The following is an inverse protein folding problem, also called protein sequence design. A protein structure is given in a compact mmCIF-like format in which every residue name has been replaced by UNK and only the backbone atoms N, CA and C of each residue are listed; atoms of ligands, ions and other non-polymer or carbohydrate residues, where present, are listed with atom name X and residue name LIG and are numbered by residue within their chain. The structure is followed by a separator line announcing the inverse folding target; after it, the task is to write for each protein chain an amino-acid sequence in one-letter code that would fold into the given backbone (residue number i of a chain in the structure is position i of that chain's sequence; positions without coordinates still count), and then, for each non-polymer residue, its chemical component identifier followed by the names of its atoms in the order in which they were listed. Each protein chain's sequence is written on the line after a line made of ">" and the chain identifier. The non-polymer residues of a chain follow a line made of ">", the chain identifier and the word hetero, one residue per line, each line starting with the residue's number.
data_IF_783567209575
#
_entry.id   IF_783567209575
#
_cell.length_a   1.000
_cell.length_b   1.000
_cell.length_c   1.000
_cell.angle_alpha   90.00
_cell.angle_beta   90.00
_cell.angle_gamma   90.00
#
_symmetry.space_group_name_H-M   'P 1'
#
loop_
_entity.id
_entity.type
_entity.pdbx_description
1 polymer ?
#
# COMPACT_ATOMS: atom_id res chain seq x y z
N UNK A 1 -42.53 -32.15 11.90
CA UNK A 1 -41.70 -31.44 11.25
C UNK A 1 -40.46 -31.61 11.21
N UNK A 2 -39.77 -31.18 10.36
CA UNK A 2 -38.20 -30.48 10.75
C UNK A 2 -37.46 -29.70 10.33
N UNK A 3 -37.28 -28.29 11.55
CA UNK A 3 -36.73 -27.33 11.03
C UNK A 3 -35.71 -27.25 11.76
N UNK A 4 -34.52 -26.35 11.04
CA UNK A 4 -33.75 -25.46 11.64
C UNK A 4 -33.60 -25.30 13.25
N UNK A 5 -32.66 -25.04 14.36
CA UNK A 5 -32.63 -24.15 15.45
C UNK A 5 -33.00 -23.15 15.16
N UNK A 6 -32.68 -22.40 14.23
CA UNK A 6 -32.67 -20.97 13.84
C UNK A 6 -34.49 -20.70 13.54
N UNK A 7 -34.65 -21.26 12.55
CA UNK A 7 -36.51 -21.61 11.98
C UNK A 7 -37.51 -21.96 12.99
N UNK A 8 -36.79 -22.82 14.08
CA UNK A 8 -37.59 -22.97 15.19
C UNK A 8 -37.97 -21.75 15.97
N UNK A 9 -36.48 -21.03 16.08
CA UNK A 9 -36.39 -19.58 16.64
C UNK A 9 -37.34 -18.70 16.26
N UNK A 10 -37.36 -18.43 15.37
CA UNK A 10 -38.39 -17.35 14.58
C UNK A 10 -39.28 -17.86 14.39
N UNK A 11 -40.06 -19.14 13.81
CA UNK A 11 -41.30 -19.88 14.05
C UNK A 11 -41.90 -18.93 15.79
N UNK A 12 -41.15 -19.84 16.67
CA UNK A 12 -41.58 -19.35 17.99
C UNK A 12 -41.88 -17.81 18.36
N UNK A 13 -41.12 -17.03 17.67
CA UNK A 13 -41.34 -15.56 18.11
C UNK A 13 -42.63 -15.05 17.15
N UNK A 14 -42.57 -15.58 16.27
CA UNK A 14 -43.86 -14.78 14.64
C UNK A 14 -45.02 -16.12 15.56
N UNK A 15 -45.46 -17.17 15.95
CA UNK A 15 -46.71 -17.71 16.49
C UNK A 15 -47.21 -16.94 17.00
N UNK A 16 -48.43 -16.56 16.91
CA UNK A 16 -49.40 -15.95 17.60
C UNK A 16 -49.64 -14.69 17.25
N UNK A 17 -48.72 -14.23 16.45
CA UNK A 17 -49.10 -12.93 15.43
C UNK A 17 -49.78 -12.94 14.01
N UNK A 18 -50.44 -12.46 13.19
CA UNK A 18 -51.35 -12.48 12.03
C UNK A 18 -50.43 -12.15 10.86
N UNK A 19 -48.93 -11.66 10.84
CA UNK A 19 -47.74 -10.99 10.41
C UNK A 19 -46.79 -10.44 11.25
N UNK A 20 -45.61 -10.70 10.63
CA UNK A 20 -44.14 -9.80 11.28
C UNK A 20 -43.75 -9.26 10.28
N UNK A 21 -43.08 -8.09 10.59
CA UNK A 21 -42.09 -7.53 9.58
C UNK A 21 -40.97 -7.73 9.85
N UNK A 22 -39.69 -8.26 9.07
CA UNK A 22 -37.91 -8.72 8.97
C UNK A 22 -37.29 -7.57 10.25
N UNK A 23 -37.60 -6.33 9.82
CA UNK A 23 -37.46 -4.97 10.84
C UNK A 23 -37.94 -5.06 12.44
N UNK A 24 -39.02 -5.75 12.60
CA UNK A 24 -39.66 -6.02 14.06
C UNK A 24 -38.44 -7.05 14.80
N UNK A 25 -38.62 -8.23 14.00
CA UNK A 25 -37.46 -9.41 14.79
C UNK A 25 -36.53 -8.69 14.80
N UNK A 26 -35.88 -7.72 14.02
CA UNK A 26 -34.60 -6.72 14.45
C UNK A 26 -34.32 -6.29 15.66
N UNK A 27 -35.36 -5.28 15.92
CA UNK A 27 -35.93 -4.71 17.02
C UNK A 27 -36.15 -5.82 18.23
N UNK A 28 -36.29 -6.97 18.01
CA UNK A 28 -36.35 -8.02 19.06
C UNK A 28 -34.69 -8.70 19.32
N UNK A 29 -33.68 -8.33 18.41
CA UNK A 29 -32.77 -8.85 18.81
C UNK A 29 -32.34 -9.74 17.91
N UNK A 30 -32.89 -10.43 16.53
CA UNK A 30 -32.45 -11.32 15.42
C UNK A 30 -31.86 -11.06 14.85
N UNK A 31 -30.97 -11.50 14.23
CA UNK A 31 -30.44 -10.94 12.80
C UNK A 31 -30.59 -10.94 12.01
N UNK A 32 -30.53 -10.38 10.87
CA UNK A 32 -31.76 -10.22 9.88
C UNK A 32 -31.02 -11.40 8.88
N UNK A 33 -29.80 -12.06 8.67
CA UNK A 33 -29.40 -12.73 7.60
C UNK A 33 -29.81 -14.01 8.38
N UNK A 34 -30.15 -14.46 9.62
CA UNK A 34 -30.59 -15.29 10.47
C UNK A 34 -32.16 -15.32 10.17
N UNK A 35 -32.84 -14.23 10.29
CA UNK A 35 -34.52 -14.28 9.90
C UNK A 35 -34.49 -14.93 8.40
N UNK A 36 -33.48 -13.97 7.66
CA UNK A 36 -34.15 -14.75 5.92
C UNK A 36 -33.74 -16.02 5.92
N UNK A 37 -32.67 -16.87 6.40
CA UNK A 37 -32.52 -18.05 6.01
C UNK A 37 -33.68 -18.59 6.46
N UNK A 38 -34.24 -18.24 8.17
CA UNK A 38 -35.23 -19.22 8.70
C UNK A 38 -36.67 -19.09 7.58
N UNK A 39 -36.72 -17.51 7.52
CA UNK A 39 -37.89 -17.76 6.59
C UNK A 39 -38.25 -18.48 5.09
N UNK A 40 -36.98 -18.51 4.19
CA UNK A 40 -36.85 -19.20 3.14
C UNK A 40 -37.20 -20.85 3.35
N UNK A 41 -36.49 -21.05 4.86
CA UNK A 41 -36.40 -22.77 5.05
C UNK A 41 -38.02 -23.07 5.03
N UNK A 42 -38.85 -21.85 6.19
CA UNK A 42 -40.31 -22.11 6.21
C UNK A 42 -40.98 -21.87 5.36
N UNK A 43 -40.57 -20.89 4.31
CA UNK A 43 -41.38 -21.17 3.01
C UNK A 43 -41.47 -22.54 2.35
N UNK A 44 -40.47 -23.23 2.02
CA UNK A 44 -40.26 -24.08 1.41
C UNK A 44 -40.83 -24.89 1.76
N UNK A 45 -41.31 -25.02 2.84
CA UNK A 45 -42.14 -26.06 3.79
C UNK A 45 -43.74 -26.03 3.98
N UNK A 46 -43.85 -24.96 3.54
CA UNK A 46 -45.31 -24.46 3.53
C UNK A 46 -45.99 -23.86 4.63
N UNK A 47 -44.89 -23.75 5.36
CA UNK A 47 -44.96 -22.80 7.19
C UNK A 47 -45.80 -21.30 7.38
N UNK A 48 -45.00 -20.45 6.81
CA UNK A 48 -45.30 -19.33 5.84
C UNK A 48 -44.86 -19.05 4.81
N UNK A 49 -45.52 -17.44 4.39
CA UNK A 49 -45.34 -16.72 2.93
C UNK A 49 -44.63 -16.00 3.21
N UNK A 50 -43.60 -15.33 2.29
CA UNK A 50 -42.93 -14.17 2.55
C UNK A 50 -43.33 -13.26 1.23
N UNK A 51 -44.23 -12.28 2.04
CA UNK A 51 -44.70 -11.27 1.29
C UNK A 51 -44.03 -9.79 1.63
N UNK A 52 -43.70 -9.28 0.04
CA UNK A 52 -43.04 -7.96 0.12
C UNK A 52 -43.76 -6.78 -0.42
N UNK A 53 -44.09 -6.10 0.87
CA UNK A 53 -44.31 -4.27 0.71
C UNK A 53 -43.60 -3.60 -0.08
N UNK A 54 -43.51 -2.63 -0.92
CA UNK A 54 -43.06 -1.66 -1.44
C UNK A 54 -43.29 -0.33 -0.36
N UNK A 55 -42.28 -0.08 0.15
CA UNK A 55 -42.30 1.34 1.01
C UNK A 55 -41.23 2.37 0.99
N UNK A 56 -41.85 3.87 0.37
CA UNK A 56 -41.56 4.68 0.25
C UNK A 56 -40.54 5.32 1.53
N UNK A 57 -39.19 5.30 1.92
CA UNK A 57 -38.53 6.19 2.39
C UNK A 57 -37.80 7.15 2.46
N UNK A 58 -37.78 7.96 2.88
CA UNK A 58 -37.46 9.33 2.89
C UNK A 58 -36.03 9.52 3.89
N UNK A 59 -34.91 9.52 3.20
CA UNK A 59 -33.30 9.84 3.71
C UNK A 59 -33.00 11.09 3.77
N UNK A 60 -32.24 11.74 4.63
CA UNK A 60 -31.34 13.27 4.28
C UNK A 60 -30.69 12.34 3.64
N UNK A 61 -30.28 13.59 2.95
CA UNK A 61 -28.67 13.49 2.06
C UNK A 61 -27.69 14.18 3.04
N UNK A 62 -26.76 14.06 2.69
CA UNK A 62 -25.40 14.93 3.23
C UNK A 62 -25.78 16.25 3.48
N UNK A 63 -26.50 16.95 2.78
CA UNK A 63 -26.32 18.60 2.83
C UNK A 63 -27.82 18.72 4.20
N UNK A 64 -28.92 17.60 3.88
CA UNK A 64 -29.83 17.37 5.20
C UNK A 64 -29.15 17.64 6.49
N UNK A 65 -28.37 16.32 6.44
CA UNK A 65 -27.11 15.82 7.45
C UNK A 65 -26.65 16.83 8.50
N UNK A 66 -26.15 18.04 7.47
CA UNK A 66 -25.32 19.07 7.91
C UNK A 66 -26.51 20.02 7.93
N UNK A 67 -27.95 20.39 7.66
CA UNK A 67 -28.40 21.41 7.69
C UNK A 67 -29.17 20.78 9.44
N UNK A 68 -29.16 19.96 9.84
CA UNK A 68 -29.77 19.28 11.26
C UNK A 68 -28.93 19.60 12.10
N UNK A 69 -27.61 18.98 11.42
CA UNK A 69 -26.57 19.11 12.78
C UNK A 69 -26.44 20.85 12.77
N UNK A 70 -25.94 21.91 12.17
CA UNK A 70 -25.77 22.95 11.97
C UNK A 70 -26.51 24.36 11.17
N UNK A 71 -27.42 23.78 10.91
CA UNK A 71 -28.84 24.86 10.84
C UNK A 71 -28.82 25.13 9.06
N UNK A 72 -29.60 25.70 8.64
CA UNK A 72 -29.37 25.92 7.31
C UNK A 72 -28.68 27.43 6.98
N UNK A 73 -28.48 26.81 5.48
CA UNK A 73 -26.98 28.02 5.32
C UNK A 73 -27.59 29.70 5.65
N UNK A 74 -28.82 29.99 5.21
CA UNK A 74 -29.59 31.18 5.22
C UNK A 74 -29.26 31.54 7.10
N UNK A 75 -29.70 30.77 7.46
CA UNK A 75 -30.20 30.82 9.17
C UNK A 75 -28.48 31.04 10.05
N UNK A 76 -27.56 30.31 9.33
CA UNK A 76 -26.30 30.74 9.72
C UNK A 76 -25.46 31.78 9.54
N UNK A 77 -26.01 32.72 8.23
CA UNK A 77 -26.28 34.11 7.48
C UNK A 77 -26.38 35.11 8.76
N UNK A 78 -27.79 34.82 8.85
CA UNK A 78 -28.27 35.88 10.23
C UNK A 78 -27.41 35.96 11.05
N UNK A 79 -27.18 34.69 11.80
CA UNK A 79 -26.51 34.59 13.34
C UNK A 79 -24.82 35.31 12.35
N UNK A 80 -24.05 34.74 12.09
CA UNK A 80 -23.07 35.54 11.27
C UNK A 80 -22.68 37.19 11.38
N UNK A 81 -24.19 37.58 10.29
CA UNK A 81 -23.98 39.16 10.62
C UNK A 81 -24.44 39.66 11.55
N UNK A 82 -25.72 39.24 12.79
CA UNK A 82 -25.83 38.97 14.16
C UNK A 82 -25.14 40.18 15.48
N UNK A 83 -23.67 38.96 14.86
CA UNK A 83 -22.23 39.04 15.76
C UNK A 83 -21.99 40.95 15.00
N UNK A 84 -21.85 40.68 14.21
CA UNK A 84 -21.01 41.98 13.01
C UNK A 84 -21.36 43.22 12.60
N UNK A 85 -22.87 42.99 12.63
CA UNK A 85 -24.01 44.18 12.27
C UNK A 85 -23.89 44.30 10.80
N UNK A 86 -22.91 44.14 9.92
CA UNK A 86 -22.73 43.89 8.30
C UNK A 86 -21.20 43.50 8.26
N UNK A 87 -21.12 43.02 6.97
CA UNK A 87 -20.12 41.93 6.29
C UNK A 87 -20.10 42.45 4.47
N UNK A 88 -19.13 42.14 3.83
CA UNK A 88 -19.25 42.21 2.58
C UNK A 88 -19.24 40.39 2.39
N UNK A 89 -19.66 40.77 0.78
CA UNK A 89 -19.95 39.06 0.42
C UNK A 89 -18.83 38.52 0.31
N UNK A 90 -17.70 38.74 0.02
CA UNK A 90 -16.36 37.88 0.32
C UNK A 90 -15.90 37.99 0.97
N UNK A 91 -16.52 38.29 2.55
CA UNK A 91 -15.84 38.05 3.83
C UNK A 91 -17.03 37.15 4.48
N UNK A 92 -17.99 36.49 4.18
CA UNK A 92 -18.48 35.74 4.58
C UNK A 92 -18.21 33.73 4.55
N UNK A 93 -18.36 33.28 5.73
CA UNK A 93 -17.75 32.00 6.05
C UNK A 93 -18.97 31.07 5.36
N UNK A 94 -20.36 31.60 4.66
CA UNK A 94 -21.14 30.90 3.88
C UNK A 94 -20.99 30.73 3.00
N UNK A 95 -22.07 29.25 1.84
CA UNK A 95 -21.94 29.28 0.79
C UNK A 95 -23.06 30.99 -0.02
N UNK A 96 -22.86 31.09 -0.64
CA UNK A 96 -23.37 32.66 -1.60
C UNK A 96 -24.60 31.92 -1.99
N UNK A 97 -25.11 30.94 -2.05
CA UNK A 97 -26.66 30.45 -1.93
C UNK A 97 -27.23 31.06 -1.23
N UNK A 98 -26.66 30.92 0.18
CA UNK A 98 -27.40 31.78 1.27
C UNK A 98 -27.85 32.97 1.66
N UNK A 99 -26.94 33.87 0.52
CA UNK A 99 -27.60 35.42 0.45
C UNK A 99 -28.62 35.53 -0.57
N UNK A 100 -28.75 34.69 -1.63
CA UNK A 100 -30.29 34.34 -1.80
C UNK A 100 -31.24 34.49 -1.37
N UNK A 101 -31.39 33.18 -0.50
CA UNK A 101 -32.75 32.64 -0.12
C UNK A 101 -32.35 33.56 1.34
N UNK A 102 -31.85 34.19 2.00
CA UNK A 102 -31.88 35.14 3.08
C UNK A 102 -32.34 36.51 2.36
N UNK A 103 -32.22 36.85 1.41
CA UNK A 103 -32.69 38.27 0.95
C UNK A 103 -33.99 37.62 0.14
N UNK A 104 -34.25 36.80 -0.11
CA UNK A 104 -35.94 36.29 -0.47
C UNK A 104 -36.37 36.14 0.51
N UNK A 105 -36.43 35.61 1.95
CA UNK A 105 -37.01 35.11 3.13
C UNK A 105 -37.10 37.06 3.49
N UNK A 106 -36.54 37.88 3.35
CA UNK A 106 -36.36 39.52 3.41
C UNK A 106 -35.77 39.71 4.62
N UNK A 107 -34.70 38.48 5.32
CA UNK A 107 -33.55 38.62 6.32
C UNK A 107 -32.79 39.36 6.08
N UNK A 108 -32.28 39.77 4.49
CA UNK A 108 -31.26 41.04 4.97
C UNK A 108 -31.15 41.99 3.34
N UNK A 109 -31.03 42.55 3.26
CA UNK A 109 -30.69 43.94 2.37
C UNK A 109 -29.01 44.22 1.90
N UNK A 110 -28.61 44.45 0.49
CA UNK A 110 -27.58 44.48 0.47
C UNK A 110 -27.13 46.21 -0.33
N UNK A 111 -26.44 46.98 0.18
CA UNK A 111 -26.13 48.16 -0.23
C UNK A 111 -24.84 48.49 -0.40
N UNK A 112 -24.38 48.48 -1.64
CA UNK A 112 -23.23 48.91 -2.07
C UNK A 112 -22.12 47.66 -1.89
N UNK A 113 -22.37 46.45 -1.94
CA UNK A 113 -21.99 44.98 -1.85
C UNK A 113 -21.59 44.47 -0.29
N UNK A 114 -22.29 45.18 0.70
CA UNK A 114 -22.23 44.69 2.29
C UNK A 114 -23.62 44.28 2.33
N UNK A 115 -23.94 43.27 3.28
CA UNK A 115 -24.86 43.13 3.64
C UNK A 115 -25.39 43.24 4.70
N UNK A 116 -26.38 44.08 5.30
CA UNK A 116 -26.98 44.12 6.33
C UNK A 116 -28.57 43.14 7.02
N UNK A 117 -28.44 43.34 8.25
CA UNK A 117 -29.94 42.39 8.49
C UNK A 117 -31.07 43.67 8.76
N UNK A 118 -32.04 42.84 8.18
CA UNK A 118 -33.44 43.48 7.92
C UNK A 118 -33.79 43.69 9.69
N UNK A 119 -34.97 44.04 9.58
CA UNK A 119 -36.12 44.19 11.09
C UNK A 119 -36.33 42.93 11.35
N UNK A 120 -36.98 41.89 9.86
CA UNK A 120 -37.42 40.70 10.24
C UNK A 120 -36.04 39.79 10.52
N UNK A 121 -35.02 39.99 10.18
CA UNK A 121 -33.74 39.30 9.97
C UNK A 121 -33.11 39.33 11.11
N UNK A 122 -33.38 40.30 12.08
CA UNK A 122 -33.13 40.83 13.52
C UNK A 122 -34.17 39.89 14.64
N UNK A 123 -35.13 39.54 14.23
CA UNK A 123 -35.93 38.92 15.21
C UNK A 123 -36.07 37.48 14.55
N UNK A 124 -34.91 36.69 14.22
CA UNK A 124 -35.08 35.31 13.81
C UNK A 124 -34.33 34.42 14.66
N UNK A 125 -35.34 34.02 15.56
CA UNK A 125 -34.76 33.43 16.56
C UNK A 125 -34.51 31.82 16.66
N UNK A 126 -35.14 31.02 15.45
CA UNK A 126 -34.92 29.10 15.13
C UNK A 126 -35.07 29.54 13.91
N UNK A 127 -34.37 28.12 13.45
CA UNK A 127 -34.06 27.82 12.36
C UNK A 127 -35.51 26.83 11.54
N UNK A 128 -36.62 27.18 10.91
CA UNK A 128 -37.73 26.47 11.24
C UNK A 128 -37.22 24.96 10.30
N UNK A 129 -36.47 25.40 9.01
CA UNK A 129 -36.19 24.08 8.14
C UNK A 129 -35.21 22.88 8.94
N UNK A 130 -34.21 23.43 9.83
CA UNK A 130 -33.63 22.52 10.91
C UNK A 130 -34.74 22.00 11.63
N UNK A 131 -35.56 22.66 12.43
CA UNK A 131 -36.53 22.21 13.34
C UNK A 131 -37.45 21.22 12.21
N UNK A 132 -37.84 21.37 11.15
CA UNK A 132 -38.81 20.41 10.37
C UNK A 132 -37.77 19.40 9.97
N UNK A 133 -37.23 19.17 9.64
CA UNK A 133 -35.83 18.19 9.14
C UNK A 133 -35.47 17.01 10.74
N UNK A 134 -35.46 17.55 11.73
CA UNK A 134 -35.75 17.03 12.77
C UNK A 134 -36.49 16.07 13.14
N UNK A 135 -37.63 16.97 12.72
CA UNK A 135 -38.90 16.45 13.00
C UNK A 135 -39.28 15.60 11.74
N UNK A 136 -38.25 15.27 11.11
CA UNK A 136 -38.98 14.57 9.64
C UNK A 136 -40.19 14.60 9.20
N UNK A 137 -40.54 16.16 9.52
CA UNK A 137 -41.47 16.64 8.56
C UNK A 137 -40.81 17.61 7.26
N UNK A 138 -40.43 16.11 6.12
CA UNK A 138 -40.24 16.47 4.99
C UNK A 138 -41.29 17.29 3.65
N UNK A 139 -41.13 18.61 3.05
CA UNK A 139 -41.63 19.53 2.38
C UNK A 139 -41.05 19.06 0.96
N UNK A 140 -42.01 19.40 -0.55
CA UNK A 140 -41.79 19.96 -1.31
C UNK A 140 -40.37 20.98 -1.22
N UNK A 141 -40.62 21.53 -0.99
CA UNK A 141 -39.07 22.75 -0.49
C UNK A 141 -37.53 22.22 0.17
N UNK A 142 -38.11 21.57 0.23
CA UNK A 142 -36.85 20.37 1.46
C UNK A 142 -36.24 19.32 -0.01
N UNK A 143 -36.94 19.17 -0.55
CA UNK A 143 -37.25 17.55 -1.54
C UNK A 143 -36.14 18.85 -3.17
N UNK A 144 -36.66 19.93 -3.13
CA UNK A 144 -36.27 20.85 -4.32
C UNK A 144 -35.18 21.13 -4.15
N UNK A 145 -34.63 21.36 -2.80
CA UNK A 145 -33.12 21.83 -2.35
C UNK A 145 -31.87 20.48 -1.97
N UNK A 146 -32.92 19.94 -2.18
CA UNK A 146 -31.81 18.42 -2.17
C UNK A 146 -31.54 17.77 -0.73
N UNK A 147 -32.36 18.09 0.21
CA UNK A 147 -31.90 17.82 0.99
C UNK A 147 -32.63 16.24 1.74
N UNK A 148 -33.47 16.01 1.02
CA UNK A 148 -33.81 14.41 1.54
C UNK A 148 -33.71 13.87 0.05
N UNK A 149 -33.94 12.39 -0.08
CA UNK A 149 -34.62 11.73 -1.02
C UNK A 149 -35.55 10.96 -0.53
N UNK A 150 -36.37 10.43 -1.61
CA UNK A 150 -37.12 9.40 -1.46
C UNK A 150 -36.38 8.55 -2.46
N UNK A 151 -35.99 7.21 -1.77
CA UNK A 151 -36.12 5.63 -1.88
C UNK A 151 -37.37 4.55 -1.79
N UNK A 152 -37.45 4.08 -2.77
CA UNK A 152 -38.53 2.75 -2.49
C UNK A 152 -37.88 1.65 -1.63
N UNK A 153 -37.91 1.56 -0.64
CA UNK A 153 -37.21 -0.24 0.16
C UNK A 153 -38.74 -0.91 -0.17
N UNK A 154 -38.21 -2.22 -0.19
CA UNK A 154 -39.10 -3.68 0.11
C UNK A 154 -38.90 -3.82 1.40
N UNK A 155 -40.40 -3.83 2.03
CA UNK A 155 -40.59 -4.66 3.47
C UNK A 155 -40.31 -5.72 3.24
N UNK A 156 -40.28 -6.73 3.93
CA UNK A 156 -40.55 -8.04 3.61
C UNK A 156 -41.26 -8.79 5.14
N UNK A 157 -42.51 -8.85 4.82
CA UNK A 157 -43.81 -9.40 5.83
C UNK A 157 -43.54 -10.97 5.85
N UNK A 158 -43.65 -11.66 7.03
CA UNK A 158 -43.81 -12.81 7.07
C UNK A 158 -44.94 -13.45 7.72
N UNK A 159 -45.87 -13.83 7.08
CA UNK A 159 -46.82 -14.42 7.53
C UNK A 159 -47.18 -16.31 7.35
N UNK A 160 -47.95 -16.28 8.95
CA UNK A 160 -48.08 -17.64 9.10
C UNK A 160 -49.00 -18.48 8.34
N UNK A 161 -48.17 -19.64 7.00
CA UNK A 161 -49.90 -20.21 6.49
C UNK A 161 -50.86 -20.90 7.40
N UNK A 162 -52.17 -21.33 7.01
CA UNK A 162 -53.12 -22.16 7.86
C UNK A 162 -52.78 -23.26 8.19
N UNK A 163 -51.47 -23.85 7.59
CA UNK A 163 -50.36 -25.17 8.44
C UNK A 163 -49.53 -24.73 9.03
N UNK A 164 -48.81 -23.44 8.71
CA UNK A 164 -48.03 -22.99 9.59
C UNK A 164 -48.73 -22.81 11.58
N UNK A 165 -50.30 -22.16 11.10
CA UNK A 165 -50.77 -21.49 12.26
C UNK A 165 -51.19 -23.21 12.93
N UNK A 166 -51.54 -24.27 12.22
CA UNK A 166 -52.18 -24.99 13.08
C UNK A 166 -50.61 -26.28 13.27
N UNK A 167 -49.32 -26.23 13.50
CA UNK A 167 -48.34 -26.79 13.51
C UNK A 167 -48.14 -26.14 15.40
N UNK A 168 -47.83 -27.54 16.16
CA UNK A 168 -47.60 -27.09 17.76
C UNK A 168 -46.54 -27.60 17.29
N UNK A 169 -46.06 -26.55 18.74
CA UNK A 169 -44.23 -26.33 18.77
C UNK A 169 -43.75 -27.80 19.53
N UNK A 170 -44.53 -28.83 19.79
CA UNK A 170 -44.18 -29.98 19.92
C UNK A 170 -43.97 -30.99 19.15
N UNK A 171 -44.71 -30.90 17.88
CA UNK A 171 -44.37 -31.41 16.66
C UNK A 171 -42.94 -30.82 15.76
N UNK A 172 -42.12 -30.00 16.08
CA UNK A 172 -41.61 -29.71 15.13
C UNK A 172 -40.34 -30.59 15.99
N UNK A 173 -39.64 -31.23 15.18
CA UNK A 173 -38.26 -31.80 15.60
C UNK A 173 -36.99 -31.16 14.89
N UNK A 174 -36.30 -30.37 15.83
CA UNK A 174 -35.45 -29.54 16.02
C UNK A 174 -34.29 -30.08 14.90
N UNK A 175 -33.57 -30.04 13.61
CA UNK A 175 -32.65 -30.24 12.85
C UNK A 175 -31.59 -29.36 12.63
N UNK A 176 -30.22 -30.06 13.05
CA UNK A 176 -29.05 -29.22 13.02
C UNK A 176 -28.71 -29.40 11.60
N UNK A 177 -28.96 -28.81 10.03
CA UNK A 177 -28.36 -28.63 9.27
C UNK A 177 -26.75 -28.70 8.98
N UNK A 178 -26.31 -29.78 8.48
CA UNK A 178 -25.18 -30.16 8.83
C UNK A 178 -24.61 -29.61 6.79
N UNK A 179 -25.67 -29.23 5.96
CA UNK A 179 -25.55 -29.17 4.96
C UNK A 179 -25.54 -27.22 4.61
N UNK A 180 -25.84 -26.79 5.31
CA UNK A 180 -26.30 -24.96 5.14
C UNK A 180 -24.71 -25.01 4.99
N UNK A 181 -24.64 -24.16 4.00
CA UNK A 181 -23.33 -23.09 3.21
C UNK A 181 -23.10 -22.27 4.67
N UNK A 182 -21.91 -22.85 4.95
CA UNK A 182 -21.69 -21.83 6.03
C UNK A 182 -20.95 -20.86 5.28
N UNK A 183 -20.80 -19.37 5.89
CA UNK A 183 -19.94 -18.61 5.19
C UNK A 183 -18.52 -18.51 5.37
N UNK A 184 -17.70 -19.40 4.14
CA UNK A 184 -16.80 -19.49 4.68
C UNK A 184 -16.03 -18.38 5.38
N UNK A 185 -14.79 -18.34 6.21
CA UNK A 185 -14.11 -17.45 6.76
C UNK A 185 -12.83 -17.14 5.85
N UNK A 186 -13.13 -15.80 5.28
CA UNK A 186 -11.74 -15.29 4.60
C UNK A 186 -10.77 -15.66 5.11
N UNK A 187 -9.67 -16.84 4.45
CA UNK A 187 -8.35 -16.90 4.83
C UNK A 187 -7.66 -15.49 4.25
N UNK A 188 -6.65 -15.62 5.71
CA UNK A 188 -5.44 -14.57 5.42
C UNK A 188 -4.78 -14.68 4.23
N UNK A 189 -4.03 -13.91 3.53
CA UNK A 189 -3.39 -13.93 2.29
C UNK A 189 -2.16 -13.26 2.61
N UNK A 190 -0.86 -13.96 2.23
CA UNK A 190 0.28 -12.86 2.30
C UNK A 190 0.32 -11.44 0.74
N UNK A 191 0.80 -10.99 1.22
CA UNK A 191 0.90 -9.64 -0.26
C UNK A 191 1.34 -10.31 -1.41
N UNK A 192 1.47 -9.96 -2.47
CA UNK A 192 2.09 -10.81 -3.36
C UNK A 192 3.33 -10.36 -4.36
N UNK A 193 3.93 -8.94 -3.75
CA UNK A 193 5.14 -8.43 -3.61
C UNK A 193 5.88 -9.18 -2.38
N UNK A 194 5.38 -9.88 -1.32
CA UNK A 194 5.92 -10.37 -0.19
C UNK A 194 6.25 -12.07 -0.56
N UNK A 195 5.24 -12.49 -1.63
CA UNK A 195 5.54 -14.09 -1.87
C UNK A 195 6.89 -13.91 -2.81
N UNK A 196 6.51 -13.11 -3.94
CA UNK A 196 7.82 -12.71 -4.91
C UNK A 196 8.89 -12.43 -4.17
N UNK A 197 8.98 -11.54 -3.12
CA UNK A 197 10.19 -11.49 -2.90
C UNK A 197 10.88 -12.92 -1.75
N UNK A 198 9.94 -13.56 -1.14
CA UNK A 198 10.33 -14.61 -0.29
C UNK A 198 10.96 -15.74 -1.22
N UNK A 199 9.91 -16.29 -2.65
CA UNK A 199 10.78 -16.74 -3.62
C UNK A 199 11.77 -16.16 -4.06
N UNK A 200 12.17 -15.42 -4.36
CA UNK A 200 13.28 -15.27 -4.79
C UNK A 200 14.78 -15.29 -3.91
N UNK A 201 14.22 -15.02 -2.53
CA UNK A 201 15.03 -15.65 -1.53
C UNK A 201 15.36 -17.03 -1.52
N UNK A 202 14.24 -17.52 -1.64
CA UNK A 202 14.42 -18.97 -1.97
C UNK A 202 15.83 -19.93 -2.99
N UNK A 203 15.24 -19.01 -4.20
CA UNK A 203 15.85 -19.46 -5.45
C UNK A 203 17.09 -19.13 -5.17
N UNK A 204 17.90 -18.25 -4.66
CA UNK A 204 19.60 -17.57 -4.21
C UNK A 204 19.96 -18.73 -3.26
N UNK A 205 18.82 -19.53 -2.20
CA UNK A 205 19.23 -20.42 -1.06
C UNK A 205 19.48 -21.79 -1.58
N UNK A 206 18.40 -21.97 -2.41
CA UNK A 206 18.88 -23.48 -3.18
C UNK A 206 20.04 -23.37 -4.05
N UNK A 207 20.46 -22.40 -5.04
CA UNK A 207 21.74 -22.10 -4.99
C UNK A 207 22.89 -21.96 -4.83
N UNK A 208 22.97 -22.16 -3.07
CA UNK A 208 23.65 -22.20 -2.14
C UNK A 208 24.38 -21.28 -2.02
N UNK A 209 23.50 -20.04 -1.70
CA UNK A 209 24.15 -18.61 -1.31
C UNK A 209 23.28 -18.66 0.18
N UNK A 210 24.15 -17.98 0.79
CA UNK A 210 23.80 -17.79 2.61
C UNK A 210 23.04 -16.05 2.49
N UNK A 211 21.96 -16.19 3.00
CA UNK A 211 21.29 -15.00 2.85
C UNK A 211 22.15 -13.73 3.93
N UNK A 212 22.32 -12.38 3.81
CA UNK A 212 23.15 -11.46 4.56
C UNK A 212 22.12 -10.50 4.75
N UNK A 213 22.39 -9.72 5.67
CA UNK A 213 21.91 -8.18 5.52
C UNK A 213 22.45 -7.31 6.49
N UNK A 214 21.67 -6.24 6.30
CA UNK A 214 22.90 -4.93 6.41
C UNK A 214 21.83 -3.70 6.89
N UNK A 215 22.54 -3.08 7.50
CA UNK A 215 22.28 -1.53 8.23
C UNK A 215 21.22 -0.57 7.01
N UNK A 216 20.31 0.28 7.05
CA UNK A 216 19.76 1.53 6.47
C UNK A 216 20.57 2.32 6.39
N UNK A 217 20.87 2.77 7.64
CA UNK A 217 22.00 4.35 7.36
C UNK A 217 23.64 3.43 7.48
N UNK A 218 24.15 3.39 6.56
CA UNK A 218 25.87 3.24 6.05
C UNK A 218 26.34 4.33 5.84
N UNK A 219 27.89 4.52 6.30
CA UNK A 219 28.56 5.41 6.07
C UNK A 219 28.92 5.68 4.08
N UNK A 220 29.26 6.92 3.84
CA UNK A 220 29.75 6.79 2.30
C UNK A 220 30.70 6.20 2.16
N UNK A 221 31.96 5.76 3.18
CA UNK A 221 32.37 5.03 2.94
C UNK A 221 32.49 3.64 1.95
N UNK A 222 31.11 3.15 2.88
CA UNK A 222 30.71 1.81 2.51
C UNK A 222 29.77 1.61 1.06
N UNK A 223 28.97 3.29 1.28
CA UNK A 223 28.50 3.06 0.33
C UNK A 223 28.96 3.64 -1.26
N UNK A 224 30.02 4.38 -1.07
CA UNK A 224 30.42 4.89 -2.29
C UNK A 224 32.09 4.22 -2.66
N UNK A 225 32.71 4.64 -1.15
CA UNK A 225 34.37 4.76 -1.50
C UNK A 225 34.75 3.29 -1.38
N UNK A 226 34.70 2.20 -1.05
CA UNK A 226 34.41 0.63 -0.68
C UNK A 226 34.15 0.49 -2.10
N UNK A 227 33.12 1.04 -2.89
CA UNK A 227 32.91 0.67 -4.50
C UNK A 227 33.50 1.41 -5.52
N UNK A 228 34.74 1.66 -5.06
CA UNK A 228 35.94 3.05 -5.75
C UNK A 228 35.00 3.81 -6.77
N UNK A 229 34.21 4.44 -5.69
CA UNK A 229 33.57 5.51 -6.64
C UNK A 229 33.77 6.34 -6.11
N UNK A 230 33.93 7.96 -7.07
CA UNK A 230 35.46 8.85 -6.95
C UNK A 230 34.48 9.85 -6.19
N UNK A 231 35.14 10.85 -4.82
CA UNK A 231 34.42 11.22 -3.61
C UNK A 231 33.56 12.72 -4.58
N UNK A 232 33.92 13.03 -6.07
CA UNK A 232 33.21 13.96 -6.49
C UNK A 232 32.23 13.61 -7.82
N UNK A 233 31.72 12.31 -7.77
CA UNK A 233 30.65 11.52 -8.61
C UNK A 233 29.72 12.06 -8.31
N UNK A 234 28.64 12.32 -9.56
CA UNK A 234 27.37 12.82 -9.64
C UNK A 234 26.14 11.93 -8.39
N UNK A 235 26.46 10.53 -8.68
CA UNK A 235 25.58 9.79 -7.41
C UNK A 235 25.64 10.33 -6.17
N UNK A 236 26.64 11.20 -5.75
CA UNK A 236 26.95 11.05 -4.41
C UNK A 236 26.17 12.60 -3.70
N UNK A 237 25.40 13.51 -4.85
CA UNK A 237 25.16 14.94 -4.86
C UNK A 237 23.35 14.55 -3.96
N UNK A 238 22.92 15.52 -3.16
CA UNK A 238 21.93 15.19 -2.86
C UNK A 238 20.87 14.82 -3.70
N UNK A 239 20.65 15.26 -5.10
CA UNK A 239 19.63 14.81 -5.52
C UNK A 239 19.40 13.02 -5.54
N UNK A 240 20.19 12.75 -5.51
CA UNK A 240 20.67 11.09 -5.58
C UNK A 240 19.97 10.31 -4.45
N UNK A 241 21.13 10.57 -3.45
CA UNK A 241 21.33 10.21 -2.26
C UNK A 241 20.54 11.25 -0.64
N UNK A 242 19.72 10.37 -0.51
CA UNK A 242 19.64 10.93 1.27
C UNK A 242 20.73 10.84 2.09
N UNK A 243 21.02 11.67 2.62
CA UNK A 243 22.24 12.35 3.81
C UNK A 243 21.69 12.60 4.98
N UNK A 244 21.81 12.09 6.05
CA UNK A 244 21.42 11.62 7.07
C UNK A 244 22.05 13.39 7.93
N UNK A 245 20.62 13.96 8.65
CA UNK A 245 20.65 15.10 9.68
C UNK A 245 21.65 14.80 10.84
N UNK A 246 21.12 13.96 11.44
CA UNK A 246 21.35 13.18 12.77
C UNK A 246 21.54 11.58 13.06
N UNK A 247 22.23 10.60 13.54
CA UNK A 247 23.54 11.62 13.24
C UNK A 247 24.08 11.90 12.00
N UNK A 248 24.92 12.82 11.87
CA UNK A 248 25.45 13.15 10.42
C UNK A 248 26.57 12.55 9.73
N UNK A 249 27.17 12.11 10.75
CA UNK A 249 28.66 11.53 10.42
C UNK A 249 28.26 9.99 11.77
N UNK A 250 29.00 9.29 11.34
CA UNK A 250 29.61 8.06 12.30
C UNK A 250 31.56 8.01 12.54
N UNK A 251 31.60 7.29 13.13
CA UNK A 251 32.92 6.63 13.74
C UNK A 251 33.46 6.48 13.16
N UNK A 252 34.64 6.41 12.16
CA UNK A 252 35.17 5.16 11.49
C UNK A 252 36.45 4.83 12.07
N UNK A 253 36.29 4.37 13.44
CA UNK A 253 37.45 3.68 14.25
C UNK A 253 37.23 2.11 13.99
N UNK A 254 36.35 1.74 13.77
CA UNK A 254 35.82 0.22 13.39
C UNK A 254 36.13 -0.21 11.67
N UNK A 255 36.29 0.95 10.93
CA UNK A 255 36.54 0.71 9.70
C UNK A 255 38.58 1.05 9.47
N UNK A 256 38.84 1.76 10.29
CA UNK A 256 40.34 2.41 10.63
C UNK A 256 41.33 1.64 9.35
N UNK A 257 41.01 0.21 9.61
CA UNK A 257 42.48 -0.29 8.44
C UNK A 257 41.60 -0.51 6.97
N UNK A 258 40.38 -0.72 7.06
CA UNK A 258 40.18 -0.15 5.41
C UNK A 258 39.68 0.74 5.24
N UNK A 259 39.43 1.40 5.75
CA UNK A 259 39.58 3.36 5.33
C UNK A 259 40.97 3.79 4.67
N UNK A 260 42.14 3.29 5.50
CA UNK A 260 43.45 3.22 5.14
C UNK A 260 43.83 2.88 3.86
N UNK A 261 43.32 1.68 3.60
CA UNK A 261 43.94 1.16 2.44
C UNK A 261 42.58 1.37 0.90
N UNK A 262 41.12 2.04 1.17
CA UNK A 262 40.54 2.57 0.39
C UNK A 262 41.13 3.79 0.20
N UNK A 263 41.21 4.72 1.12
CA UNK A 263 41.95 6.22 0.65
C UNK A 263 43.10 5.71 -0.29
N UNK A 264 44.04 4.65 -0.05
CA UNK A 264 45.59 4.66 -1.03
C UNK A 264 45.04 4.19 -2.18
N UNK A 265 44.12 3.29 -2.26
CA UNK A 265 43.06 2.85 -3.50
C UNK A 265 43.19 3.97 -4.20
N UNK A 266 42.09 5.07 -3.69
CA UNK A 266 41.95 6.56 -4.31
C UNK A 266 42.92 7.15 -4.85
N UNK A 267 44.17 7.51 -3.79
CA UNK A 267 44.68 8.51 -4.05
C UNK A 267 45.63 8.21 -5.13
N UNK A 268 46.53 6.59 -4.92
CA UNK A 268 47.51 6.01 -5.66
C UNK A 268 47.81 4.79 -6.63
N UNK A 269 46.59 4.35 -6.42
CA UNK A 269 45.91 2.94 -6.76
C UNK A 269 46.76 1.92 -5.25
N UNK A 270 47.35 1.82 -4.23
CA UNK A 270 47.67 1.27 -3.35
C UNK A 270 48.14 0.20 -3.97
N UNK A 271 47.94 -1.11 -3.84
CA UNK A 271 48.41 -2.89 -4.45
C UNK A 271 48.33 -2.91 -5.49
N UNK A 272 47.02 -2.52 -6.12
CA UNK A 272 46.16 -3.11 -7.12
C UNK A 272 46.65 -3.16 -8.55
N UNK A 273 47.88 -2.30 -8.37
CA UNK A 273 47.90 -2.07 -10.00
C UNK A 273 47.64 -0.98 -10.55
N UNK A 274 47.00 -0.12 -9.83
CA UNK A 274 46.14 1.36 -10.75
C UNK A 274 47.14 2.47 -10.33
N UNK A 275 46.66 3.68 -11.23
CA UNK A 275 47.11 5.02 -10.80
C UNK A 275 46.31 5.44 -9.08
N UNK A 276 45.21 4.70 -9.11
CA UNK A 276 44.15 5.78 -8.16
C UNK A 276 42.76 6.85 -9.32
N UNK A 277 42.33 7.16 -8.26
CA UNK A 277 41.94 8.81 -9.31
C UNK A 277 42.68 9.81 -9.14
N UNK A 278 43.65 10.01 -7.99
CA UNK A 278 44.72 11.15 -7.88
C UNK A 278 44.21 11.81 -7.78
N UNK A 279 43.10 12.46 -6.82
CA UNK A 279 42.62 13.51 -5.99
C UNK A 279 43.16 13.23 -4.40
N UNK A 280 42.93 13.91 -3.31
CA UNK A 280 43.13 14.08 -1.86
C UNK A 280 41.50 13.07 -1.32
N UNK A 281 41.97 12.30 -0.86
CA UNK A 281 40.58 11.65 -0.08
C UNK A 281 40.41 12.09 1.14
N UNK A 282 39.34 12.47 1.38
CA UNK A 282 38.62 13.11 2.38
C UNK A 282 37.86 12.50 3.26
N UNK A 283 38.41 12.16 4.62
CA UNK A 283 37.63 11.36 5.79
C UNK A 283 36.30 11.84 6.14
N UNK A 284 36.06 12.96 6.10
CA UNK A 284 35.14 13.77 6.28
C UNK A 284 33.71 13.13 5.42
N UNK A 285 34.21 13.15 4.04
CA UNK A 285 33.39 13.08 2.90
C UNK A 285 32.35 11.09 3.10
N UNK A 286 34.16 10.76 3.34
CA UNK A 286 33.62 9.45 3.65
C UNK A 286 32.37 8.70 4.92
N UNK A 287 33.08 9.73 6.43
CA UNK A 287 32.26 9.64 7.63
C UNK A 287 30.59 10.03 7.38
N UNK A 288 30.23 10.79 5.93
CA UNK A 288 29.30 10.93 5.74
C UNK A 288 27.94 9.98 6.26
N UNK A 289 26.99 10.08 6.98
CA UNK A 289 26.31 8.79 6.90
C UNK A 289 24.92 9.15 5.91
N UNK A 290 24.45 7.98 5.01
CA UNK A 290 23.61 7.96 4.18
C UNK A 290 22.80 6.66 4.47
N UNK A 291 21.32 6.85 3.93
CA UNK A 291 20.30 6.07 3.30
C UNK A 291 20.88 5.37 2.18
N UNK A 292 21.66 4.18 2.28
CA UNK A 292 22.09 2.91 1.20
C UNK A 292 21.31 3.56 0.33
N UNK A 293 22.03 3.59 -0.67
CA UNK A 293 21.54 3.90 -2.59
C UNK A 293 21.21 2.42 -2.89
N UNK A 294 21.96 1.12 -2.88
CA UNK A 294 21.98 -0.05 -3.36
C UNK A 294 22.55 -1.29 -2.18
N UNK A 295 21.82 -1.92 -2.30
CA UNK A 295 22.13 -3.46 -1.60
C UNK A 295 23.74 -3.91 -0.86
N UNK A 296 24.73 -3.27 -2.11
CA UNK A 296 26.10 -3.77 -2.01
C UNK A 296 26.96 -3.49 -0.78
N UNK A 297 26.46 -1.54 -0.53
CA UNK A 297 27.04 -1.37 0.97
C UNK A 297 27.34 -2.42 1.91
N UNK A 298 26.06 -3.37 2.02
CA UNK A 298 26.27 -4.80 2.80
C UNK A 298 26.85 -6.15 2.09
N UNK A 299 27.31 -5.99 1.00
CA UNK A 299 27.96 -6.82 0.52
C UNK A 299 29.50 -6.74 0.63
N UNK A 300 29.60 -5.51 0.91
CA UNK A 300 31.05 -5.43 0.85
C UNK A 300 31.33 -5.15 2.40
N UNK A 301 30.85 -4.58 3.15
CA UNK A 301 31.31 -5.14 4.46
C UNK A 301 30.99 -6.30 5.10
N UNK A 302 30.35 -7.24 4.10
CA UNK A 302 30.66 -8.69 4.37
C UNK A 302 32.15 -9.48 3.90
N UNK A 303 32.18 -8.57 2.69
CA UNK A 303 33.81 -9.06 2.34
C UNK A 303 35.07 -8.36 3.47
N UNK A 304 34.82 -7.43 4.10
CA UNK A 304 35.71 -7.54 4.92
C UNK A 304 35.47 -8.65 6.36
N UNK A 305 34.44 -8.76 6.60
CA UNK A 305 34.44 -9.32 7.91
C UNK A 305 34.58 -10.51 7.73
N UNK A 306 34.32 -11.32 6.41
CA UNK A 306 34.93 -12.44 5.78
C UNK A 306 36.03 -13.12 6.69
N UNK A 307 36.44 -14.15 7.02
CA UNK A 307 37.83 -15.00 8.01
C UNK A 307 37.66 -16.35 6.52
N UNK A 308 38.09 -15.60 5.52
CA UNK A 308 38.65 -16.57 3.91
C UNK A 308 39.46 -17.80 4.66
N UNK A 309 39.29 -18.93 4.26
CA UNK A 309 40.34 -20.00 4.33
C UNK A 309 39.71 -20.14 2.88
N UNK A 310 41.30 -20.71 2.38
CA UNK A 310 41.46 -20.74 0.52
C UNK A 310 40.59 -22.03 0.36
N UNK A 311 40.45 -23.20 1.50
CA UNK A 311 39.95 -24.06 1.36
C UNK A 311 38.58 -24.32 1.22
N UNK A 312 37.58 -23.13 1.75
CA UNK A 312 36.55 -22.63 1.67
C UNK A 312 35.87 -22.08 0.41
N UNK A 313 36.48 -21.89 -0.49
CA UNK A 313 36.10 -21.18 -1.67
C UNK A 313 35.53 -21.97 -2.49
N UNK A 314 34.27 -21.74 -3.50
CA UNK A 314 34.54 -20.51 -3.37
C UNK A 314 32.93 -20.32 -2.53
N UNK A 315 32.40 -19.08 -1.82
CA UNK A 315 31.89 -18.58 -0.82
C UNK A 315 30.86 -17.33 -1.64
N UNK A 316 29.22 -17.70 -1.26
CA UNK A 316 28.48 -16.93 -1.83
C UNK A 316 27.33 -16.70 -0.89
N UNK A 317 27.43 -15.42 -1.38
CA UNK A 317 26.50 -14.41 0.03
C UNK A 317 25.71 -13.62 -1.23
N UNK A 318 24.38 -13.48 -0.62
CA UNK A 318 23.20 -12.76 -1.13
C UNK A 318 22.00 -11.84 -0.10
N UNK A 319 21.91 -10.39 -0.46
CA UNK A 319 21.13 -10.01 0.34
C UNK A 319 20.01 -9.30 -1.02
N UNK A 320 18.86 -9.70 -0.36
CA UNK A 320 17.52 -8.86 -0.73
C UNK A 320 16.66 -7.86 0.46
N UNK A 321 17.01 -6.49 -0.02
CA UNK A 321 17.24 -5.29 0.70
C UNK A 321 15.99 -4.59 0.33
N UNK A 322 16.03 -3.45 1.37
CA UNK A 322 15.45 -2.26 0.95
C UNK A 322 16.65 -0.88 0.18
N UNK A 323 16.22 -0.55 -0.44
CA UNK A 323 17.63 0.53 -1.24
C UNK A 323 16.47 2.00 -1.26
N UNK A 324 17.08 3.40 -1.46
CA UNK A 324 16.63 4.48 -1.06
C UNK A 324 17.35 5.52 -2.34
N UNK A 325 16.92 6.27 -3.12
CA UNK A 325 17.28 7.18 -4.01
C UNK A 325 16.18 8.56 -3.89
N UNK A 326 16.72 9.59 -4.01
CA UNK A 326 16.15 10.67 -4.00
C UNK A 326 15.57 10.99 -5.68
N UNK A 327 14.87 10.17 -5.99
CA UNK A 327 14.20 10.14 -7.91
C UNK A 327 12.87 10.55 -7.68
N UNK A 328 12.67 11.71 -8.24
CA UNK A 328 11.27 11.75 -9.05
C UNK A 328 10.34 10.94 -8.87
N UNK A 329 9.39 10.78 -8.07
CA UNK A 329 8.09 9.23 -8.40
C UNK A 329 7.20 9.48 -9.02
N UNK A 330 7.47 8.26 -9.85
CA UNK A 330 6.48 8.02 -11.06
C UNK A 330 5.90 6.82 -11.28
N UNK A 331 5.61 6.42 -12.30
CA UNK A 331 4.98 4.96 -12.60
C UNK A 331 6.12 3.76 -12.46
N UNK A 332 7.47 4.07 -12.21
CA UNK A 332 9.13 3.16 -12.66
C UNK A 332 9.31 3.63 -11.52
N UNK A 333 9.59 4.66 -11.33
CA UNK A 333 10.23 5.12 -9.62
C UNK A 333 9.93 5.08 -8.52
N UNK A 334 10.68 5.02 -7.34
CA UNK A 334 9.85 5.59 -5.89
C UNK A 334 11.76 5.60 -5.37
N UNK A 335 11.24 6.45 -4.12
CA UNK A 335 12.01 6.95 -3.28
C UNK A 335 12.64 5.82 -2.44
N UNK A 336 12.05 4.64 -2.18
CA UNK A 336 12.63 3.03 -1.83
C UNK A 336 12.01 2.28 -2.93
N UNK A 337 12.57 1.37 -2.59
CA UNK A 337 12.93 -0.23 -3.56
C UNK A 337 13.48 -0.92 -2.84
N UNK A 338 12.77 -2.31 -3.87
CA UNK A 338 13.97 -3.49 -3.35
C UNK A 338 14.81 -3.89 -4.43
N UNK A 339 16.06 -4.42 -3.98
CA UNK A 339 16.87 -4.87 -4.80
C UNK A 339 18.02 -6.35 -4.19
N UNK A 340 17.56 -7.30 -5.06
CA UNK A 340 18.63 -8.35 -4.62
C UNK A 340 20.33 -8.25 -5.02
N UNK A 341 20.88 -8.37 -4.06
CA UNK A 341 22.37 -7.94 -4.85
C UNK A 341 23.26 -9.51 -4.33
N UNK A 342 23.98 -10.34 -4.93
CA UNK A 342 24.66 -10.97 -4.27
C UNK A 342 26.22 -11.40 -4.92
N UNK A 343 27.28 -12.09 -4.36
CA UNK A 343 28.01 -11.76 -4.78
C UNK A 343 28.70 -13.26 -4.42
N UNK A 344 29.92 -13.28 -5.12
CA UNK A 344 30.82 -15.07 -5.23
C UNK A 344 31.96 -14.44 -5.62
N UNK A 345 32.91 -15.08 -4.05
CA UNK A 345 34.13 -14.81 -3.85
C UNK A 345 35.55 -16.58 -4.04
N UNK A 346 36.17 -16.37 -5.24
CA UNK A 346 36.70 -17.58 -5.51
C UNK A 346 38.09 -17.34 -6.43
N UNK A 347 38.69 -18.54 -6.17
CA UNK A 347 39.96 -18.09 -7.61
C UNK A 347 39.92 -18.19 -8.45
N UNK A 348 38.97 -19.33 -8.63
CA UNK A 348 39.03 -19.83 -10.20
C UNK A 348 37.95 -19.13 -11.31
N UNK A 349 37.56 -17.95 -10.24
CA UNK A 349 35.71 -17.19 -11.27
C UNK A 349 36.52 -16.80 -12.21
N UNK A 350 35.14 -16.56 -13.20
CA UNK A 350 35.16 -15.52 -14.16
C UNK A 350 34.08 -15.58 -15.14
N UNK A 351 33.95 -14.68 -16.02
CA UNK A 351 32.73 -13.89 -16.14
C UNK A 351 31.68 -14.82 -17.14
N UNK A 352 32.14 -16.26 -17.22
CA UNK A 352 31.14 -17.41 -17.74
C UNK A 352 30.54 -17.64 -16.77
N UNK A 353 30.93 -17.98 -15.21
CA UNK A 353 30.26 -18.32 -13.99
C UNK A 353 29.46 -16.83 -13.59
N UNK A 354 29.60 -15.70 -13.34
CA UNK A 354 28.69 -14.80 -13.84
C UNK A 354 27.49 -15.16 -14.82
N UNK A 355 27.48 -15.24 -15.47
CA UNK A 355 26.93 -15.13 -16.58
C UNK A 355 25.87 -16.88 -16.25
N UNK A 356 26.25 -17.22 -16.09
CA UNK A 356 25.74 -19.39 -15.58
C UNK A 356 25.05 -18.96 -14.14
N UNK A 357 25.41 -18.15 -12.94
CA UNK A 357 24.57 -17.57 -11.81
C UNK A 357 23.58 -16.80 -12.37
N UNK A 358 23.63 -15.65 -13.08
CA UNK A 358 22.69 -14.76 -13.30
C UNK A 358 21.15 -15.75 -14.40
N UNK A 359 21.93 -16.27 -15.05
CA UNK A 359 20.78 -17.09 -16.29
C UNK A 359 20.32 -18.10 -15.09
N UNK A 360 20.53 -19.01 -14.49
CA UNK A 360 20.06 -19.66 -13.42
C UNK A 360 18.86 -19.56 -12.41
N UNK A 361 19.11 -17.86 -11.95
CA UNK A 361 18.21 -17.20 -11.55
C UNK A 361 17.17 -16.60 -12.09
N UNK A 362 16.80 -15.95 -13.36
CA UNK A 362 15.92 -15.77 -14.34
C UNK A 362 15.42 -16.78 -14.76
N UNK A 363 15.74 -18.29 -14.91
CA UNK A 363 15.50 -19.12 -15.46
C UNK A 363 14.30 -19.91 -14.86
N UNK A 364 14.81 -19.68 -13.11
CA UNK A 364 13.92 -20.44 -11.87
C UNK A 364 13.27 -19.19 -11.56
N UNK A 365 13.15 -18.10 -12.11
CA UNK A 365 12.34 -17.08 -12.05
C UNK A 365 11.21 -16.98 -12.74
N UNK A 366 11.40 -18.01 -13.82
CA UNK A 366 10.43 -17.49 -14.75
C UNK A 366 10.46 -17.22 -15.91
N UNK A 367 11.45 -16.46 -16.14
CA UNK A 367 11.82 -15.56 -17.51
C UNK A 367 12.68 -16.16 -18.51
N UNK A 368 12.24 -16.81 -19.67
CA UNK A 368 12.48 -17.28 -20.48
C UNK A 368 13.66 -16.22 -21.72
N UNK A 369 12.82 -14.99 -21.53
CA UNK A 369 13.60 -13.93 -22.53
C UNK A 369 14.36 -13.17 -21.72
N UNK A 370 15.82 -12.80 -21.43
CA UNK A 370 16.83 -12.42 -20.58
C UNK A 370 17.85 -12.38 -21.94
N UNK A 371 18.66 -11.21 -21.21
CA UNK A 371 20.44 -10.59 -22.57
C UNK A 371 20.60 -10.06 -21.36
N UNK A 372 21.91 -10.22 -21.69
CA UNK A 372 23.22 -9.47 -20.83
C UNK A 372 23.97 -8.44 -21.95
N UNK A 373 23.65 -6.85 -21.98
CA UNK A 373 24.61 -6.02 -22.27
C UNK A 373 25.79 -5.58 -22.02
N UNK A 374 26.82 -5.30 -22.66
CA UNK A 374 28.04 -4.57 -22.13
C UNK A 374 27.58 -3.06 -21.73
N UNK A 375 28.09 -2.70 -20.80
CA UNK A 375 28.01 -1.66 -19.41
C UNK A 375 29.14 -1.22 -19.19
N UNK A 376 29.07 0.20 -18.41
CA UNK A 376 30.28 0.30 -17.39
C UNK A 376 29.38 0.61 -15.76
N UNK A 377 29.92 0.43 -15.03
CA UNK A 377 29.92 0.87 -13.86
C UNK A 377 31.13 0.59 -13.09
N UNK A 378 32.03 1.90 -12.08
CA UNK A 378 33.31 2.26 -11.68
C UNK A 378 34.00 1.48 -10.74
N UNK A 379 33.04 0.26 -10.22
CA UNK A 379 33.15 -0.97 -9.21
C UNK A 379 33.48 -2.22 -10.08
N UNK A 380 33.57 -2.41 -11.55
CA UNK A 380 33.39 -3.79 -12.33
C UNK A 380 34.16 -3.71 -13.52
N UNK A 381 34.79 -4.86 -13.68
CA UNK A 381 35.76 -4.46 -15.31
C UNK A 381 35.31 -6.53 -15.45
N UNK A 382 34.98 -7.24 -15.96
CA UNK A 382 33.59 -6.50 -17.02
C UNK A 382 32.11 -6.33 -16.46
N UNK A 383 31.89 -5.20 -16.99
CA UNK A 383 30.43 -4.75 -16.36
C UNK A 383 29.52 -4.96 -17.78
N UNK A 384 28.09 -5.87 -17.44
CA UNK A 384 26.90 -6.27 -17.94
C UNK A 384 25.73 -5.22 -17.70
N UNK A 385 24.93 -4.83 -18.12
CA UNK A 385 23.23 -4.48 -17.86
C UNK A 385 22.73 -5.71 -18.27
N UNK A 386 21.68 -6.22 -17.26
CA UNK A 386 21.11 -7.23 -17.02
C UNK A 386 19.62 -6.85 -17.46
N UNK A 387 19.16 -7.00 -18.53
CA UNK A 387 17.83 -7.01 -19.10
C UNK A 387 16.73 -8.27 -19.22
N UNK A 388 15.43 -8.08 -19.21
CA UNK A 388 14.35 -8.98 -19.24
C UNK A 388 13.86 -8.48 -20.46
N UNK A 389 13.06 -9.41 -21.31
CA UNK A 389 11.59 -8.97 -22.41
C UNK A 389 10.42 -8.74 -21.72
N UNK A 390 9.72 -7.39 -22.48
CA UNK A 390 8.36 -7.29 -21.61
C UNK A 390 7.75 -7.56 -22.75
N UNK A 391 6.78 -8.77 -22.84
CA UNK A 391 5.87 -8.91 -23.85
C UNK A 391 4.79 -8.09 -24.09
N UNK A 392 4.52 -7.11 -23.78
CA UNK A 392 3.68 -6.20 -23.17
C UNK A 392 3.86 -4.86 -23.91
N UNK A 393 4.41 -4.61 -23.58
CA UNK A 393 5.26 -3.18 -24.24
C UNK A 393 6.47 -3.59 -25.30
N UNK A 394 6.49 -4.59 -25.58
CA UNK A 394 7.31 -5.30 -26.65
C UNK A 394 8.54 -4.74 -26.63
N UNK A 395 9.16 -4.07 -25.22
CA UNK A 395 10.56 -3.89 -25.12
C UNK A 395 11.45 -4.87 -24.17
N UNK A 396 12.59 -3.98 -24.00
CA UNK A 396 13.58 -4.45 -23.54
C UNK A 396 13.52 -3.39 -21.98
N UNK A 397 13.55 -4.48 -20.78
CA UNK A 397 13.74 -3.53 -19.75
C UNK A 397 15.05 -4.13 -18.81
N UNK A 398 15.40 -2.67 -18.42
CA UNK A 398 16.53 -3.07 -17.49
C UNK A 398 16.44 -2.87 -16.09
N UNK A 399 17.16 -4.48 -15.46
CA UNK A 399 16.73 -4.59 -13.82
C UNK A 399 17.98 -4.47 -13.35
N UNK A 400 19.42 -4.32 -13.75
CA UNK A 400 20.57 -4.10 -12.96
C UNK A 400 21.60 -4.14 -13.47
N UNK A 401 22.52 -3.72 -12.98
CA UNK A 401 23.93 -4.56 -13.51
C UNK A 401 24.53 -5.54 -13.00
N UNK A 402 25.46 -6.33 -13.57
CA UNK A 402 26.25 -7.31 -13.13
C UNK A 402 28.00 -7.27 -13.38
N UNK A 403 28.70 -7.83 -12.42
CA UNK A 403 30.14 -7.66 -13.41
C UNK A 403 30.77 -8.41 -12.34
N UNK A 404 32.56 -8.44 -12.69
CA UNK A 404 33.32 -8.70 -11.66
C UNK A 404 34.14 -7.57 -11.00
N UNK A 405 34.01 -7.67 -9.46
CA UNK A 405 34.79 -6.66 -9.10
C UNK A 405 36.27 -6.14 -9.76
N UNK A 406 36.27 -4.76 -9.96
CA UNK A 406 38.33 -4.90 -10.01
C UNK A 406 38.92 -5.04 -8.39
N UNK A 407 40.01 -4.91 -8.98
CA UNK A 407 40.85 -5.42 -7.60
C UNK A 407 41.27 -3.62 -6.77
N UNK A 408 40.55 -2.47 -7.54
CA UNK A 408 40.35 -1.66 -6.17
C UNK A 408 39.54 -1.50 -5.09
N UNK A 409 38.16 -2.81 -5.52
CA UNK A 409 37.28 -2.98 -4.87
C UNK A 409 38.12 -4.27 -3.74
N UNK A 410 38.07 -5.25 -4.23
CA UNK A 410 38.27 -6.45 -3.79
C UNK A 410 39.80 -6.24 -2.93
N UNK A 411 40.52 -5.70 -3.16
CA UNK A 411 41.99 -5.86 -2.36
C UNK A 411 41.68 -5.33 -0.83
N UNK A 412 41.38 -3.49 -1.04
CA UNK A 412 41.31 -2.65 0.25
C UNK A 412 40.31 -4.15 1.02
N UNK A 413 38.91 -4.43 0.35
CA UNK A 413 38.21 -5.08 2.14
C UNK A 413 38.54 -6.66 2.30
N UNK A 414 39.10 -7.27 1.15
CA UNK A 414 40.13 -8.59 1.49
C UNK A 414 40.89 -8.86 1.95
N UNK A 415 42.46 -7.74 1.40
CA UNK A 415 43.64 -7.38 2.37
C UNK A 415 44.54 -8.52 1.43
N UNK A 416 43.73 -8.68 0.85
CA UNK A 416 44.48 -10.10 -0.77
C UNK A 416 43.44 -10.15 -2.13
N UNK A 417 44.05 -10.63 -2.93
CA UNK A 417 43.92 -10.78 -4.85
C UNK A 417 43.08 -12.05 -4.39
N UNK A 418 41.46 -12.10 -4.91
CA UNK A 418 40.65 -12.77 -5.54
C UNK A 418 39.90 -12.16 -6.26
N UNK A 419 39.08 -12.86 -6.95
CA UNK A 419 38.07 -12.63 -8.32
C UNK A 419 36.91 -12.97 -7.02
N UNK A 420 36.41 -11.67 -7.57
CA UNK A 420 34.74 -11.77 -7.16
C UNK A 420 33.21 -11.41 -8.22
N UNK A 421 32.78 -12.14 -8.00
CA UNK A 421 31.50 -12.03 -9.17
C UNK A 421 30.51 -10.90 -8.14
N UNK A 422 29.66 -9.95 -8.95
CA UNK A 422 28.92 -9.10 -8.27
C UNK A 422 27.71 -8.94 -9.33
N UNK A 423 26.19 -8.60 -8.49
CA UNK A 423 25.96 -8.01 -9.44
C UNK A 423 24.33 -7.43 -8.18
N UNK A 424 23.80 -6.73 -8.70
CA UNK A 424 22.31 -5.84 -8.62
C UNK A 424 21.16 -5.67 -9.39
N UNK A 425 20.53 -6.52 -8.68
CA UNK A 425 18.93 -6.41 -9.68
C UNK A 425 18.02 -6.31 -8.80
N UNK A 426 16.96 -4.57 -9.21
CA UNK A 426 15.81 -4.37 -9.21
C UNK A 426 14.52 -5.51 -8.62
N UNK A 427 14.20 -5.79 -7.70
CA UNK A 427 13.22 -6.60 -7.50
C UNK A 427 11.85 -5.96 -7.87
N UNK A 428 11.39 -4.77 -7.52
CA UNK A 428 9.74 -4.07 -8.11
C UNK A 428 9.49 -4.60 -9.64
N UNK A 429 10.93 -4.70 -10.74
CA UNK A 429 10.55 -4.75 -12.21
C UNK A 429 9.72 -6.11 -12.55
N UNK A 430 11.05 -6.84 -11.64
CA UNK A 430 10.53 -8.58 -11.72
C UNK A 430 9.08 -8.75 -11.05
N UNK A 431 8.91 -8.00 -9.82
CA UNK A 431 7.77 -8.29 -9.05
C UNK A 431 6.17 -7.58 -10.40
N UNK A 432 6.64 -6.63 -10.72
CA UNK A 432 5.54 -5.65 -11.69
C UNK A 432 5.30 -6.89 -12.94
N UNK A 433 5.81 -7.58 -13.24
CA UNK A 433 5.77 -8.31 -14.75
C UNK A 433 5.00 -9.37 -14.34
N UNK A 434 5.77 -10.00 -13.37
CA UNK A 434 4.98 -11.63 -12.69
C UNK A 434 4.17 -11.39 -12.17
N UNK A 435 3.17 -10.28 -11.92
CA UNK A 435 1.70 -9.61 -11.10
C UNK A 435 1.38 -9.17 -12.08
N UNK A 436 1.40 -8.90 -13.28
CA UNK A 436 0.79 -7.87 -14.33
C UNK A 436 0.16 -6.76 -13.90
N UNK A 437 1.35 -6.02 -13.28
CA UNK A 437 0.90 -4.27 -12.70
C UNK A 437 2.31 -3.39 -13.46
N UNK A 438 1.04 -2.19 -13.88
CA UNK A 438 1.67 -1.33 -14.55
C UNK A 438 2.14 -0.15 -13.92
N UNK A 439 2.32 -0.19 -12.60
CA UNK A 439 2.50 0.67 -11.82
C UNK A 439 3.39 0.52 -10.51
N UNK A 440 4.34 0.90 -10.15
CA UNK A 440 5.36 0.48 -9.53
C UNK A 440 4.83 0.88 -7.71
N UNK A 441 3.70 1.57 -7.72
CA UNK A 441 3.74 2.09 -6.18
C UNK A 441 2.37 1.04 -6.25
N UNK A 442 1.74 0.83 -6.89
CA UNK A 442 0.77 -0.58 -6.52
C UNK A 442 1.23 -1.97 -5.85
N UNK A 443 2.70 -1.86 -5.76
CA UNK A 443 3.41 -2.91 -4.90
C UNK A 443 3.64 -2.82 -3.53
N UNK A 444 3.15 -1.32 -3.27
CA UNK A 444 3.43 -0.93 -2.04
C UNK A 444 2.17 -0.21 -1.47
N UNK A 445 1.06 -0.52 -1.95
CA UNK A 445 0.03 0.01 -1.70
C UNK A 445 -1.05 -1.71 -1.23
N UNK A 446 -1.67 -1.69 0.20
CA UNK A 446 -2.24 -2.42 0.67
C UNK A 446 -3.58 -2.42 0.82
N UNK A 447 -4.32 -2.24 -0.65
CA UNK A 447 -5.66 -2.28 -1.51
C UNK A 447 -6.32 -3.83 -1.47
N UNK A 448 -7.14 -4.10 -0.65
CA UNK A 448 -7.67 -5.57 -0.59
C UNK A 448 -8.23 -5.90 -1.76
N UNK A 449 -8.93 -4.86 -2.62
CA UNK A 449 -9.42 -5.66 -3.79
C UNK A 449 -8.56 -6.35 -4.74
N UNK A 450 -7.29 -5.23 -4.60
CA UNK A 450 -5.83 -5.56 -5.69
C UNK A 450 -5.49 -6.72 -4.62
N UNK A 451 -5.77 -7.16 -3.73
CA UNK A 451 -4.83 -8.30 -3.07
C UNK A 451 -5.74 -9.61 -3.57
N UNK A 452 -7.01 -9.44 -3.76
CA UNK A 452 -8.06 -10.29 -3.64
C UNK A 452 -7.83 -10.66 -5.70
N UNK A 453 -7.56 -9.96 -6.02
CA UNK A 453 -7.89 -9.87 -7.36
C UNK A 453 -6.21 -10.43 -7.78
N UNK A 454 -5.34 -10.05 -8.09
CA UNK A 454 -3.67 -10.44 -8.63
C UNK A 454 -3.92 -11.93 -8.17
N UNK A 455 -3.48 -12.75 -9.35
CA UNK A 455 -3.33 -13.77 -9.08
C UNK A 455 -2.04 -14.33 -8.47
N UNK A 456 -1.91 -15.86 -7.85
CA UNK A 456 -0.70 -16.19 -7.33
C UNK A 456 0.20 -16.22 -8.44
N UNK A 457 1.17 -15.51 -8.40
CA UNK A 457 2.54 -15.94 -8.93
C UNK A 457 2.97 -17.53 -8.63
N UNK A 458 3.49 -18.29 -9.76
CA UNK A 458 4.27 -19.05 -9.54
C UNK A 458 4.98 -19.30 -11.21
N UNK A 459 6.06 -19.40 -10.87
CA UNK A 459 6.51 -19.81 -12.08
C UNK A 459 6.76 -20.88 -12.46
N UNK A 460 6.80 -21.14 -13.88
CA UNK A 460 6.27 -22.40 -14.35
C UNK A 460 7.23 -23.72 -14.27
#
# INVERSE_FOLDING_TARGET
>A
MKLSTQAVQVFKAIKGESSVTVDQLESEGFDQSMVHRAALEMEEKDVLEIQEDEKLIQKLTEEGKQVVESGSPEYRLVQELGDSGSKKINELSVPQVAVGKAKQKGWIEIENGELFLTEKGRNVEEDKLQIDLKNENYTEEMEDRGLYTTETAVERVLVLTDEGKALDEDEIEEQFDVESRVKTPRSGRKHFYREIQDYAKRVWMDMGFEEITGDYVVPGLLNFDALYTPQDHPAREMQDTFFMEKPAECDLSDYSEIAERIKDTHENGWTTGSKGWQYDWEEDEAAKNVLRTHTTAATVRRLHEIEINEEELPKKFFILGRNFRNETVDRHHLAEFYQTDGVVVGEDLNFRNLKGYISEFFEKMGYEKFRMIPSYYPYTEMSVEVQVYDEKEEEWIGLGGAGMFRPEVVKPMLGFEAKVLAWGLGIPRIAMGAADIEDIRELYRNDIKLLEETLRWRPE
#
